data_IF_548179911962
#
_entry.id   IF_548179911962
#
_cell.length_a   1.000
_cell.length_b   1.000
_cell.length_c   1.000
_cell.angle_alpha   90.00
_cell.angle_beta   90.00
_cell.angle_gamma   90.00
#
_symmetry.space_group_name_H-M   'P 1'
#
loop_
_entity.id
_entity.type
_entity.pdbx_description
1 polymer ?
#
# COMPACT_ATOMS: atom_id res chain seq x y z
N UNK A 1 12.40 -17.00 -3.25
CA UNK A 1 11.08 -16.10 -3.17
C UNK A 1 12.35 -15.24 -3.55
N UNK A 2 12.33 -14.04 -5.17
CA UNK A 2 12.88 -12.99 -5.31
C UNK A 2 11.49 -12.05 -5.19
N UNK A 3 12.21 -10.55 -4.42
CA UNK A 3 11.51 -9.53 -4.50
C UNK A 3 12.01 -8.73 -5.89
N UNK A 4 11.18 -8.00 -6.29
CA UNK A 4 11.26 -6.58 -7.38
C UNK A 4 10.83 -5.48 -6.69
N UNK A 5 11.54 -4.63 -6.56
CA UNK A 5 10.76 -3.47 -6.33
C UNK A 5 10.77 -3.10 -7.51
N UNK A 6 9.35 -2.27 -7.83
CA UNK A 6 9.23 -1.36 -8.98
C UNK A 6 8.22 -0.05 -8.33
N UNK A 7 8.26 0.43 -7.14
CA UNK A 7 7.93 1.40 -6.87
C UNK A 7 8.43 2.63 -7.53
N UNK A 8 7.84 3.70 -8.29
CA UNK A 8 8.26 4.45 -8.95
C UNK A 8 7.46 6.11 -8.03
N UNK A 9 8.55 6.84 -8.11
CA UNK A 9 8.51 7.85 -7.24
C UNK A 9 7.06 8.73 -7.77
N UNK A 10 6.14 9.57 -7.27
CA UNK A 10 5.28 10.70 -7.97
C UNK A 10 3.80 10.02 -8.71
N UNK A 11 4.27 8.26 -8.91
CA UNK A 11 3.11 7.46 -9.31
C UNK A 11 2.08 8.03 -9.23
N UNK A 12 0.76 7.90 -9.71
CA UNK A 12 -1.02 8.09 -9.14
C UNK A 12 -0.79 6.21 -9.81
N UNK A 13 -2.43 6.04 -9.54
CA UNK A 13 -2.85 4.69 -9.38
C UNK A 13 -3.20 4.27 -10.45
N UNK A 14 -4.31 5.47 -11.65
CA UNK A 14 -4.22 4.89 -12.72
C UNK A 14 -2.57 4.95 -13.37
N UNK A 15 -1.49 5.49 -13.60
CA UNK A 15 -0.11 5.34 -13.93
C UNK A 15 0.67 3.78 -13.37
N UNK A 16 0.06 3.51 -12.32
CA UNK A 16 0.33 2.34 -11.82
C UNK A 16 0.15 1.22 -12.89
N UNK A 17 -1.54 1.23 -13.33
CA UNK A 17 -2.26 0.31 -13.63
C UNK A 17 -1.44 0.33 -15.08
N UNK A 18 -1.76 1.51 -16.03
CA UNK A 18 -0.75 1.38 -16.75
C UNK A 18 0.50 0.60 -17.26
N UNK A 19 1.37 0.62 -15.92
CA UNK A 19 2.33 -0.25 -15.67
C UNK A 19 2.05 -1.84 -15.42
N UNK A 20 0.59 -2.15 -15.01
CA UNK A 20 1.31 -3.66 -14.88
C UNK A 20 1.28 -4.89 -15.87
N UNK A 21 1.56 -4.59 -17.34
CA UNK A 21 2.03 -5.24 -18.21
C UNK A 21 3.38 -5.65 -17.80
N UNK A 22 3.77 -5.47 -16.91
CA UNK A 22 5.32 -5.33 -16.13
C UNK A 22 5.90 -6.37 -15.38
N UNK A 23 4.43 -6.62 -14.43
CA UNK A 23 4.14 -7.62 -13.46
C UNK A 23 4.63 -9.42 -14.03
N UNK A 24 5.53 -9.73 -13.30
CA UNK A 24 6.27 -11.43 -13.80
C UNK A 24 5.16 -11.77 -13.94
N UNK A 25 5.04 -12.83 -14.95
CA UNK A 25 3.75 -13.97 -14.83
C UNK A 25 4.11 -14.56 -13.53
N UNK A 26 5.06 -14.96 -13.27
CA UNK A 26 5.27 -15.85 -11.94
C UNK A 26 5.09 -14.88 -10.36
N UNK A 27 4.73 -13.62 -10.88
CA UNK A 27 4.52 -13.45 -9.09
C UNK A 27 3.42 -13.55 -8.34
N UNK A 28 3.87 -14.63 -7.26
CA UNK A 28 3.02 -14.70 -6.19
C UNK A 28 2.52 -14.02 -5.49
N UNK A 29 2.82 -12.75 -5.42
CA UNK A 29 1.91 -11.32 -4.50
C UNK A 29 2.22 -10.48 -4.60
N UNK A 30 1.53 -9.27 -4.69
CA UNK A 30 1.66 -8.20 -4.84
C UNK A 30 1.41 -7.31 -3.49
N UNK A 31 2.01 -6.41 -3.36
CA UNK A 31 2.02 -5.32 -2.14
C UNK A 31 1.92 -4.02 -2.85
N UNK A 32 0.75 -3.49 -2.86
CA UNK A 32 0.16 -1.98 -3.48
C UNK A 32 0.34 -1.08 -2.61
N UNK A 33 0.59 -0.04 -2.42
CA UNK A 33 0.93 1.09 -1.83
C UNK A 33 0.72 2.32 -2.87
N UNK A 34 -0.20 3.36 -3.00
CA UNK A 34 -0.44 4.36 -4.25
C UNK A 34 -1.62 5.24 -3.54
N UNK A 35 -1.73 6.35 -4.16
CA UNK A 35 -2.75 7.17 -3.64
C UNK A 35 -2.47 8.56 -3.17
N UNK A 36 -0.99 8.93 -2.84
CA UNK A 36 -0.82 9.73 -2.12
C UNK A 36 -0.63 11.41 -3.42
N UNK A 37 0.25 10.50 -4.68
CA UNK A 37 0.32 11.43 -5.43
C UNK A 37 -1.22 11.94 -5.92
N UNK A 38 -2.16 11.05 -6.25
CA UNK A 38 -3.14 11.38 -6.81
C UNK A 38 -3.82 13.36 -6.12
N UNK A 39 -3.70 12.68 -4.52
CA UNK A 39 -4.48 13.48 -3.73
C UNK A 39 -3.49 14.95 -3.61
N UNK A 40 -2.48 14.65 -3.99
CA UNK A 40 -1.67 15.57 -4.08
C UNK A 40 -1.75 16.70 -5.32
N UNK A 41 -2.18 16.34 -6.44
CA UNK A 41 -2.59 16.98 -7.47
C UNK A 41 -3.93 16.88 -7.49
N UNK A 42 -4.89 16.95 -6.73
CA UNK A 42 -5.95 17.73 -6.23
C UNK A 42 -7.12 16.79 -6.47
N UNK A 43 -6.90 15.44 -7.14
CA UNK A 43 -7.96 14.16 -7.34
C UNK A 43 -8.89 13.98 -5.91
N UNK A 44 -10.30 14.19 -6.34
CA UNK A 44 -10.60 13.33 -4.69
C UNK A 44 -10.47 11.62 -4.73
N UNK A 45 -11.18 11.28 -3.27
CA UNK A 45 -11.04 10.52 -2.79
C UNK A 45 -11.86 9.43 -4.11
N UNK A 46 -13.05 9.68 -4.21
CA UNK A 46 -14.12 8.56 -5.34
C UNK A 46 -13.39 8.79 -6.35
N UNK A 47 -12.72 9.64 -7.04
CA UNK A 47 -11.88 9.67 -8.52
C UNK A 47 -10.33 8.70 -8.50
N UNK A 48 -9.93 8.55 -7.17
CA UNK A 48 -8.99 7.82 -6.81
C UNK A 48 -8.99 6.65 -6.68
N UNK A 49 -10.62 6.17 -6.14
CA UNK A 49 -11.04 4.88 -5.73
C UNK A 49 -11.72 3.87 -7.33
N UNK A 50 -12.35 4.93 -7.74
CA UNK A 50 -12.34 4.10 -9.24
C UNK A 50 -11.19 3.19 -9.71
N UNK A 51 -9.94 4.60 -10.06
CA UNK A 51 -8.77 3.75 -10.44
C UNK A 51 -8.43 2.59 -9.50
N UNK A 52 -8.51 2.44 -8.36
CA UNK A 52 -7.69 1.77 -7.24
C UNK A 52 -8.64 0.19 -7.76
N UNK A 53 -10.17 0.42 -7.70
CA UNK A 53 -11.15 -0.99 -7.87
C UNK A 53 -10.87 -1.33 -9.13
N UNK A 54 -10.36 -0.76 -10.68
CA UNK A 54 -9.77 -1.24 -11.70
C UNK A 54 -8.78 -1.81 -11.40
N UNK A 55 -7.79 -1.35 -10.46
CA UNK A 55 -6.71 -1.50 -10.82
C UNK A 55 -6.36 -3.22 -9.70
N UNK A 56 -7.62 -3.31 -8.91
CA UNK A 56 -7.64 -4.54 -8.37
C UNK A 56 -8.35 -5.66 -8.83
N UNK A 57 -8.67 -5.14 -9.57
CA UNK A 57 -9.50 -6.10 -11.09
C UNK A 57 -8.62 -6.89 -11.71
N UNK A 58 -7.56 -5.94 -12.70
CA UNK A 58 -6.41 -6.38 -13.24
C UNK A 58 -5.50 -7.28 -12.19
N UNK A 59 -5.74 -7.02 -11.35
CA UNK A 59 -4.57 -7.94 -10.29
C UNK A 59 -4.80 -9.03 -10.22
N UNK A 60 -6.39 -9.27 -9.57
CA UNK A 60 -7.22 -10.51 -9.38
C UNK A 60 -7.31 -11.19 -10.80
N UNK A 61 -7.68 -10.57 -12.19
CA UNK A 61 -7.41 -11.64 -12.94
C UNK A 61 -5.92 -11.74 -13.28
N UNK A 62 -5.05 -11.40 -12.97
CA UNK A 62 -3.40 -12.48 -13.39
C UNK A 62 -3.16 -13.27 -11.82
N UNK A 63 -4.22 -13.11 -10.66
CA UNK A 63 -4.22 -14.75 -9.67
C UNK A 63 -3.18 -14.25 -8.75
N UNK A 64 -2.58 -12.99 -8.57
CA UNK A 64 -1.61 -12.75 -7.52
C UNK A 64 -2.59 -12.23 -6.53
N UNK A 65 -1.56 -12.68 -5.18
CA UNK A 65 -2.35 -12.86 -4.16
C UNK A 65 -2.23 -11.24 -3.53
N UNK A 66 -2.79 -10.20 -3.39
CA UNK A 66 -3.06 -8.69 -3.42
C UNK A 66 -2.82 -8.37 -1.83
N UNK A 67 -2.11 -7.74 -1.57
CA UNK A 67 -1.54 -7.07 -0.36
C UNK A 67 -1.36 -5.38 -0.24
N UNK A 68 -2.50 -5.05 0.23
CA UNK A 68 -2.76 -3.30 0.24
C UNK A 68 -2.15 -2.70 1.14
N UNK A 69 -1.60 -1.71 1.24
CA UNK A 69 -1.25 -1.01 2.03
C UNK A 69 -2.09 0.63 1.94
N UNK A 70 -2.23 0.78 3.57
CA UNK A 70 -2.77 2.15 3.59
C UNK A 70 -1.69 3.72 3.09
N UNK A 71 -2.42 4.32 1.89
CA UNK A 71 -1.73 5.57 1.63
C UNK A 71 -1.55 6.25 3.20
N UNK A 72 -0.19 6.23 3.22
CA UNK A 72 -0.04 7.40 4.40
C UNK A 72 -0.50 8.65 4.74
N UNK A 73 -0.90 8.81 6.23
CA UNK A 73 -1.11 10.25 5.84
C UNK A 73 0.67 11.03 6.17
N UNK A 74 0.32 12.68 5.55
CA UNK A 74 1.23 13.36 5.45
C UNK A 74 1.13 14.53 6.66
N UNK A 75 1.93 15.44 6.88
CA UNK A 75 1.97 16.70 7.54
C UNK A 75 0.70 17.53 6.82
N UNK A 76 0.22 17.51 5.88
CA UNK A 76 -1.11 18.44 4.85
C UNK A 76 -2.49 17.62 5.58
N UNK A 77 -3.09 18.40 6.42
CA UNK A 77 -4.49 18.00 6.78
C UNK A 77 -5.43 17.65 6.18
N UNK A 78 -5.64 18.60 4.72
CA UNK A 78 -6.09 18.31 4.16
C UNK A 78 -6.34 17.37 2.69
N UNK A 79 -5.23 17.29 2.53
CA UNK A 79 -5.12 15.80 2.12
C UNK A 79 -5.45 14.36 3.05
N UNK A 80 -5.30 15.02 4.15
CA UNK A 80 -5.55 13.55 5.25
C UNK A 80 -6.84 13.23 4.92
N UNK A 81 -7.56 14.06 4.64
CA UNK A 81 -9.04 14.55 4.78
C UNK A 81 -9.37 13.28 3.39
N UNK A 82 -8.76 13.33 2.37
CA UNK A 82 -8.76 12.89 1.03
C UNK A 82 -8.36 11.05 1.49
N UNK A 83 -6.87 11.13 2.00
CA UNK A 83 -6.41 9.89 2.23
C UNK A 83 -7.41 9.10 3.32
N UNK A 84 -7.70 9.37 4.35
CA UNK A 84 -8.59 8.79 5.15
C UNK A 84 -9.84 8.03 4.54
N UNK A 85 -10.63 8.65 3.72
CA UNK A 85 -11.85 8.09 2.62
C UNK A 85 -11.74 7.18 1.96
N UNK A 86 -9.92 7.06 1.41
CA UNK A 86 -9.43 6.11 0.70
C UNK A 86 -9.16 5.10 1.51
N UNK A 87 -8.30 5.15 2.37
CA UNK A 87 -7.93 3.90 3.24
C UNK A 87 -9.11 3.38 3.95
N UNK A 88 -9.99 3.78 4.38
CA UNK A 88 -11.27 3.40 5.20
C UNK A 88 -11.80 2.41 3.91
N UNK A 89 -12.25 2.56 2.43
CA UNK A 89 -12.85 2.32 1.55
C UNK A 89 -12.21 0.94 0.97
N UNK A 90 -11.10 1.12 1.53
CA UNK A 90 -9.71 0.55 0.33
C UNK A 90 -9.58 -0.82 1.75
N UNK A 91 -10.27 -0.53 2.79
CA UNK A 91 -9.83 -1.71 4.40
C UNK A 91 -11.54 -2.23 4.15
N UNK A 92 -12.38 -1.50 3.78
CA UNK A 92 -13.62 -2.65 3.85
C UNK A 92 -13.75 -3.56 2.60
N UNK A 93 -13.25 -2.77 1.09
CA UNK A 93 -13.14 -3.58 -0.05
C UNK A 93 -12.01 -5.23 0.45
N UNK A 94 -11.12 -4.78 1.13
CA UNK A 94 -10.20 -6.08 1.56
C UNK A 94 -11.40 -6.85 2.08
N UNK A 95 -11.73 -6.26 3.20
CA UNK A 95 -12.38 -7.38 4.05
C UNK A 95 -12.93 -7.78 3.47
N UNK A 96 -13.86 -7.97 2.59
CA UNK A 96 -14.89 -8.73 1.45
C UNK A 96 -14.29 -9.88 0.96
N UNK A 97 -12.87 -10.02 1.22
CA UNK A 97 -11.94 -10.99 0.34
C UNK A 97 -11.30 -11.19 -0.65
N UNK A 98 -11.48 -9.26 -0.73
CA UNK A 98 -10.25 -9.67 -2.31
C UNK A 98 -8.81 -8.70 -1.75
N UNK A 99 -8.38 -8.77 -0.87
CA UNK A 99 -7.32 -8.31 -0.47
C UNK A 99 -7.02 -8.31 1.15
N UNK A 100 -5.82 -8.16 0.97
CA UNK A 100 -5.36 -7.90 2.28
C UNK A 100 -4.93 -6.90 2.83
N UNK A 101 -5.78 -6.27 3.55
CA UNK A 101 -4.88 -4.64 4.12
C UNK A 101 -4.02 -4.69 5.17
N UNK A 102 -2.88 -3.80 4.95
CA UNK A 102 -2.14 -3.14 6.10
C UNK A 102 -2.28 -2.02 6.26
N UNK A 103 -2.44 -1.67 7.48
CA UNK A 103 -2.87 -0.15 7.83
C UNK A 103 -1.61 0.14 8.72
N UNK A 104 -0.46 0.51 7.84
CA UNK A 104 0.66 0.98 8.39
C UNK A 104 0.60 2.38 9.13
N UNK A 105 -0.92 3.46 8.73
CA UNK A 105 -1.02 4.26 9.89
C UNK A 105 -1.05 4.36 10.90
N UNK A 106 -1.90 3.22 11.56
CA UNK A 106 -1.92 2.64 13.09
C UNK A 106 -0.47 3.21 13.35
N UNK A 107 1.14 2.83 12.70
CA UNK A 107 1.90 2.71 13.33
C UNK A 107 2.83 4.01 12.73
N UNK A 108 2.54 4.52 11.87
CA UNK A 108 3.40 5.82 11.47
C UNK A 108 2.46 7.20 11.62
N UNK A 109 1.09 7.31 11.71
CA UNK A 109 0.23 8.16 12.28
C UNK A 109 -0.03 8.52 13.68
N UNK A 110 -0.43 9.51 13.94
CA UNK A 110 -1.04 10.15 15.12
C UNK A 110 -1.55 11.03 14.64
N UNK A 111 -2.96 11.25 15.44
CA UNK A 111 -3.68 12.86 15.44
C UNK A 111 -4.24 13.29 14.12
N UNK A 112 -4.58 11.98 13.19
CA UNK A 112 -4.88 12.68 11.59
C UNK A 112 -3.59 13.01 10.67
N UNK A 113 -2.33 12.68 11.39
CA UNK A 113 -0.99 12.94 10.35
C UNK A 113 0.25 11.95 10.56
N UNK A 114 1.47 12.48 10.08
CA UNK A 114 2.40 11.49 10.31
C UNK A 114 2.80 11.79 11.40
N UNK A 115 3.20 10.91 12.13
CA UNK A 115 4.08 11.45 13.18
C UNK A 115 5.29 12.48 13.38
N UNK A 116 5.98 13.09 14.13
CA UNK A 116 6.71 13.99 14.11
C UNK A 116 8.10 12.73 13.84
N UNK A 117 9.09 13.32 12.71
CA UNK A 117 10.63 12.41 13.02
C UNK A 117 10.44 11.33 11.78
N UNK A 118 9.19 10.65 11.62
CA UNK A 118 9.25 9.33 10.64
C UNK A 118 9.18 9.95 8.68
N UNK A 119 9.65 11.15 8.73
CA UNK A 119 9.34 11.47 7.35
C UNK A 119 10.20 13.12 6.84
N UNK A 120 11.32 13.12 5.79
CA UNK A 120 11.64 13.98 6.17
C UNK A 120 11.73 15.66 5.36
N UNK A 121 9.74 15.42 5.21
CA UNK A 121 9.01 16.92 4.30
C UNK A 121 8.08 16.62 4.67
N UNK A 122 7.69 15.64 5.82
CA UNK A 122 5.86 15.73 5.84
C UNK A 122 5.43 14.67 4.88
N UNK A 123 6.17 14.10 3.82
CA UNK A 123 5.71 12.65 2.88
C UNK A 123 6.60 11.85 2.74
N UNK A 124 7.78 11.96 2.11
CA UNK A 124 9.05 10.68 2.20
C UNK A 124 9.23 10.24 3.51
N UNK A 125 9.19 9.14 3.74
CA UNK A 125 9.58 8.62 5.01
C UNK A 125 11.22 8.60 5.08
N UNK A 126 11.37 8.91 6.41
CA UNK A 126 13.27 8.93 6.44
C UNK A 126 13.24 7.22 7.20
N UNK A 127 14.64 6.49 7.54
CA UNK A 127 14.81 5.77 8.24
C UNK A 127 14.19 5.14 8.90
N UNK A 128 13.47 6.07 9.80
CA UNK A 128 12.78 5.79 11.10
C UNK A 128 11.67 5.13 10.14
N UNK A 129 11.25 5.74 9.79
CA UNK A 129 9.50 5.52 9.08
C UNK A 129 9.59 4.03 8.11
N UNK A 130 10.71 3.97 7.33
CA UNK A 130 11.28 2.87 6.86
C UNK A 130 11.15 1.93 7.39
N UNK A 131 12.04 1.75 8.82
CA UNK A 131 11.67 0.59 9.82
C UNK A 131 10.92 0.15 10.27
N UNK A 132 9.42 1.07 10.77
CA UNK A 132 8.46 0.58 11.36
C UNK A 132 7.95 0.05 9.83
N UNK A 133 7.55 0.80 8.68
CA UNK A 133 7.17 0.33 7.88
C UNK A 133 7.63 -1.26 7.04
N UNK A 134 8.77 -1.26 7.25
CA UNK A 134 9.26 -2.84 6.53
C UNK A 134 8.54 -3.58 8.07
N UNK A 135 8.78 -3.32 9.00
CA UNK A 135 8.62 -4.41 9.84
C UNK A 135 6.87 -4.74 10.00
N UNK A 136 6.12 -4.02 9.79
CA UNK A 136 4.53 -4.08 9.51
C UNK A 136 4.38 -4.85 7.94
N UNK A 137 4.96 -5.13 6.96
CA UNK A 137 4.78 -5.58 6.08
C UNK A 137 5.22 -7.28 6.16
N UNK A 138 6.71 -7.34 6.84
CA UNK A 138 8.23 -8.62 6.71
C UNK A 138 6.77 -9.94 7.41
N UNK A 139 5.71 -10.13 8.09
CA UNK A 139 5.03 -11.05 8.07
C UNK A 139 4.16 -11.79 6.92
N UNK A 140 3.73 -10.61 5.99
CA UNK A 140 3.21 -10.89 4.71
C UNK A 140 4.16 -11.26 3.47
N UNK A 141 5.34 -11.19 3.76
CA UNK A 141 6.63 -11.34 2.97
C UNK A 141 6.74 -12.57 2.32
N UNK A 142 6.49 -13.80 4.06
CA UNK A 142 7.19 -15.12 4.14
C UNK A 142 5.83 -15.49 4.52
N UNK A 143 4.74 -16.13 3.83
CA UNK A 143 4.04 -17.05 4.26
C UNK A 143 5.04 -18.72 3.50
N UNK A 144 5.98 -19.37 4.14
CA UNK A 144 6.20 -20.94 4.64
C UNK A 144 7.77 -20.60 5.39
N UNK A 145 7.17 -20.42 6.23
CA UNK A 145 8.18 -21.08 7.27
C UNK A 145 6.95 -22.61 8.02
N UNK A 146 7.24 -23.29 6.99
CA UNK A 146 7.03 -25.12 7.85
C UNK A 146 7.92 -24.87 8.51
N UNK A 147 7.20 -24.87 10.06
CA UNK A 147 7.68 -25.48 11.42
C UNK A 147 7.42 -27.20 11.70
N UNK A 148 7.28 -27.91 10.45
CA UNK A 148 7.76 -29.16 10.47
C UNK A 148 9.24 -29.10 10.25
N UNK A 149 10.08 -29.48 11.56
CA UNK A 149 10.84 -29.91 11.76
C UNK A 149 11.64 -29.54 13.13
N UNK A 150 10.67 -30.23 13.49
CA UNK A 150 11.60 -31.06 14.75
C UNK A 150 11.80 -32.32 14.25
N UNK A 151 12.75 -32.84 14.44
CA UNK A 151 13.12 -33.79 14.93
C UNK A 151 14.82 -33.87 15.64
N UNK A 152 14.77 -34.34 17.12
CA UNK A 152 15.73 -34.79 17.75
C UNK A 152 15.37 -34.82 19.52
#
# INVERSE_FOLDING_TARGET
MSISNRGLGSVTVSLLRENLPYIPEDAERAFVMVGVNDISKGRQAEDVLIDYLALLDDLDALKVDIVVQSTLLTNNRKWNAEIDKVNMILSNTCQQGRCTFVDLNSELAADGAIRPGMTYDGVHLNGRGYSTWSRAIRPLMSTDIDQSSNPG
#
